data_IF_184646617537
#
_entry.id   IF_184646617537
#
_cell.length_a   1.000
_cell.length_b   1.000
_cell.length_c   1.000
_cell.angle_alpha   90.00
_cell.angle_beta   90.00
_cell.angle_gamma   90.00
#
_symmetry.space_group_name_H-M   'P 1'
#
loop_
_entity.id
_entity.type
_entity.pdbx_description
1 polymer ?
#
# COMPACT_ATOMS: atom_id res chain seq x y z
N UNK A 1 11.39 -14.65 7.77
CA UNK A 1 11.19 -14.00 6.55
C UNK A 1 10.60 -12.47 7.07
N UNK A 2 11.12 -11.24 6.43
CA UNK A 2 10.43 -10.12 6.31
C UNK A 2 8.69 -10.45 5.98
N UNK A 3 7.98 -10.38 6.52
CA UNK A 3 6.76 -10.75 6.07
C UNK A 3 6.27 -8.93 5.61
N UNK A 4 5.58 -9.63 4.70
CA UNK A 4 5.20 -7.77 3.60
C UNK A 4 4.33 -6.75 4.33
N UNK A 5 3.85 -7.36 5.27
CA UNK A 5 3.12 -6.44 6.50
C UNK A 5 4.38 -5.60 7.31
N UNK A 6 5.34 -6.55 7.46
CA UNK A 6 6.23 -5.37 8.23
C UNK A 6 6.81 -4.10 7.43
N UNK A 7 6.61 -4.21 6.20
CA UNK A 7 7.30 -3.38 4.80
C UNK A 7 6.24 -2.18 4.74
N UNK A 8 4.84 -2.24 5.24
CA UNK A 8 3.59 -1.46 5.26
C UNK A 8 3.16 -0.69 6.60
N UNK A 9 2.78 0.42 5.93
CA UNK A 9 2.56 1.15 7.28
C UNK A 9 0.65 1.84 6.96
N UNK A 10 -0.03 1.32 7.37
CA UNK A 10 -1.67 1.42 7.72
C UNK A 10 -1.63 3.18 7.73
N UNK A 11 -2.48 3.89 6.48
CA UNK A 11 -2.48 5.04 6.27
C UNK A 11 -3.63 5.31 6.17
N UNK A 12 -4.90 4.71 6.33
CA UNK A 12 -6.23 4.98 5.97
C UNK A 12 -7.09 3.81 5.13
N UNK A 13 -8.37 4.52 4.55
CA UNK A 13 -8.97 3.99 3.77
C UNK A 13 -9.14 4.53 2.18
N UNK A 14 -9.02 3.66 1.35
CA UNK A 14 -9.59 3.99 -0.22
C UNK A 14 -11.17 4.20 -0.09
N UNK A 15 -11.59 6.11 0.13
CA UNK A 15 -12.84 6.43 -0.47
C UNK A 15 -13.71 5.83 -1.00
N UNK A 16 -13.40 4.97 -2.52
CA UNK A 16 -13.89 4.35 -3.52
C UNK A 16 -14.17 2.54 -3.23
N UNK A 17 -13.43 2.21 -2.70
CA UNK A 17 -13.14 0.98 -2.51
C UNK A 17 -13.86 0.21 -1.19
N UNK A 18 -13.50 1.15 0.25
CA UNK A 18 -13.62 0.98 1.68
C UNK A 18 -12.44 0.15 2.37
N UNK A 19 -11.09 0.22 0.71
CA UNK A 19 -10.32 -1.16 1.37
C UNK A 19 -8.64 -0.09 2.34
N UNK A 20 -8.52 -1.53 3.02
CA UNK A 20 -7.11 -0.43 3.39
C UNK A 20 -6.40 0.12 2.51
N UNK A 21 -5.72 1.20 2.93
CA UNK A 21 -4.48 1.57 2.01
C UNK A 21 -3.06 2.07 2.83
N UNK A 22 -2.12 1.41 2.73
CA UNK A 22 -0.70 1.36 3.29
C UNK A 22 0.21 2.22 2.36
N UNK A 23 1.15 2.76 2.71
CA UNK A 23 2.11 3.52 2.60
C UNK A 23 3.81 1.96 2.87
N UNK A 24 4.54 2.32 2.23
CA UNK A 24 5.67 1.72 1.94
C UNK A 24 6.99 2.71 3.16
N UNK A 25 7.20 1.51 4.67
CA UNK A 25 8.07 2.53 5.32
C UNK A 25 9.46 2.49 4.85
N UNK A 26 10.23 1.29 3.84
CA UNK A 26 11.03 1.83 3.47
C UNK A 26 11.77 1.56 2.15
N UNK A 27 11.28 2.77 1.02
CA UNK A 27 11.37 2.68 -0.22
C UNK A 27 12.30 2.39 0.02
N UNK A 28 13.85 2.09 -0.06
CA UNK A 28 14.83 2.30 -0.12
C UNK A 28 15.50 0.81 -0.28
N UNK A 29 14.60 -0.07 -0.03
CA UNK A 29 14.54 -1.55 -0.18
C UNK A 29 14.41 -1.85 -1.68
N UNK A 30 15.01 -2.06 -2.73
CA UNK A 30 14.78 -2.77 -4.22
C UNK A 30 13.63 -3.95 -4.21
N UNK A 31 13.98 -5.20 -3.17
CA UNK A 31 13.36 -6.52 -3.00
C UNK A 31 11.83 -5.53 -2.47
N UNK A 32 11.74 -4.72 -1.57
CA UNK A 32 10.30 -4.71 -1.14
C UNK A 32 9.04 -4.46 -2.41
N UNK A 33 9.21 -3.65 -3.07
CA UNK A 33 8.42 -3.38 -4.68
C UNK A 33 8.32 -4.90 -5.32
N UNK A 34 8.99 -5.64 -5.06
CA UNK A 34 9.06 -6.83 -6.07
C UNK A 34 7.88 -7.90 -4.72
N UNK A 35 8.42 -8.18 -3.38
CA UNK A 35 7.67 -8.53 -2.63
C UNK A 35 6.04 -8.22 -2.68
N UNK A 36 5.84 -6.93 -2.52
CA UNK A 36 4.64 -6.48 -2.79
C UNK A 36 3.70 -6.63 -3.74
N UNK A 37 4.55 -6.55 -4.96
CA UNK A 37 3.64 -7.44 -6.31
C UNK A 37 3.79 -8.15 -6.27
N UNK A 38 4.46 -9.39 -5.38
CA UNK A 38 4.47 -11.23 -5.66
C UNK A 38 3.54 -11.03 -3.92
N UNK A 39 2.91 -10.31 -3.40
CA UNK A 39 1.52 -10.71 -2.49
C UNK A 39 0.59 -10.02 -2.86
N UNK A 40 0.54 -9.54 -4.13
CA UNK A 40 -0.82 -9.06 -4.89
C UNK A 40 -1.12 -7.68 -4.49
N UNK A 41 -0.22 -6.64 -3.80
CA UNK A 41 -0.36 -5.34 -3.59
C UNK A 41 -0.01 -4.38 -4.86
N UNK A 42 -0.59 -3.42 -5.52
CA UNK A 42 -0.46 -2.54 -6.47
C UNK A 42 -0.48 -1.34 -5.49
N UNK A 43 0.71 -0.36 -6.26
CA UNK A 43 0.94 1.26 -5.96
C UNK A 43 -0.39 1.95 -7.19
N UNK A 44 -1.24 2.45 -6.49
CA UNK A 44 -2.01 3.58 -7.12
C UNK A 44 -2.39 4.56 -6.10
N UNK A 45 -2.52 5.71 -7.30
CA UNK A 45 -2.98 6.83 -6.73
C UNK A 45 -4.62 6.76 -6.12
N UNK A 46 -4.77 7.00 -4.93
CA UNK A 46 -6.31 6.92 -4.11
C UNK A 46 -6.40 7.93 -3.26
N UNK A 47 -7.76 8.50 -3.25
CA UNK A 47 -8.59 9.49 -2.36
C UNK A 47 -8.62 8.71 -1.26
N UNK A 48 -8.49 8.94 -0.15
CA UNK A 48 -8.60 8.67 1.39
C UNK A 48 -9.55 9.04 1.60
N UNK A 49 -10.46 8.92 2.43
CA UNK A 49 -12.23 8.91 3.28
C UNK A 49 -11.52 10.42 3.99
N UNK A 50 -10.03 10.48 4.40
CA UNK A 50 -9.82 11.76 4.65
C UNK A 50 -9.94 13.13 3.77
N UNK A 51 -10.25 12.57 2.38
CA UNK A 51 -10.21 13.49 0.88
C UNK A 51 -8.63 13.92 0.86
N UNK A 52 -8.11 13.36 1.01
CA UNK A 52 -6.51 13.25 0.83
C UNK A 52 -6.20 12.53 -0.41
N UNK A 53 -5.26 12.90 -1.54
CA UNK A 53 -4.99 12.40 -2.15
C UNK A 53 -3.44 11.93 -2.24
N UNK A 54 -3.06 10.26 -2.25
CA UNK A 54 -2.03 9.86 -2.03
C UNK A 54 -1.55 8.69 -2.82
N UNK A 55 -0.40 8.54 -3.01
CA UNK A 55 -0.06 7.32 -3.85
C UNK A 55 0.47 6.12 -2.50
N UNK A 56 -0.64 4.51 -2.92
CA UNK A 56 -0.69 4.13 -1.80
C UNK A 56 -0.50 2.61 -2.78
N UNK A 57 -0.06 1.59 -1.62
CA UNK A 57 -0.19 0.34 -2.05
C UNK A 57 -1.75 -0.24 -1.50
N UNK A 58 -2.60 -0.60 -2.15
CA UNK A 58 -3.21 -1.66 -1.91
C UNK A 58 -3.48 -2.93 -2.25
N UNK A 59 -4.42 -3.83 -1.34
CA UNK A 59 -4.77 -5.66 -2.23
C UNK A 59 -5.33 -5.30 -3.63
N UNK A 60 -4.40 -5.69 -4.86
CA UNK A 60 -5.46 -6.47 -5.91
C UNK A 60 -5.85 -7.45 -5.80
N UNK A 61 -7.45 -7.19 -6.14
CA UNK A 61 -8.37 -8.18 -5.91
C UNK A 61 -7.78 -9.34 -6.69
#
# INVERSE_FOLDING_TARGET
>A
MLDVRDLLEFIGEDIKTCRPVYQLRNPKEPHTLQKLKAAGYVERKIKTTEGREVKAWITAN
#
